data_IF_414347226881
#
_entry.id   IF_414347226881
#
_cell.length_a   1.000
_cell.length_b   1.000
_cell.length_c   1.000
_cell.angle_alpha   90.00
_cell.angle_beta   90.00
_cell.angle_gamma   90.00
#
_symmetry.space_group_name_H-M   'P 1'
#
loop_
_entity.id
_entity.type
_entity.pdbx_description
1 polymer ?
#
# COMPACT_ATOMS: atom_id res chain seq x y z
N UNK A 1 5.98 -11.45 1.58
CA UNK A 1 5.59 -9.97 1.68
C UNK A 1 4.82 -9.16 0.40
N UNK A 2 5.62 -8.53 -0.34
CA UNK A 2 5.40 -7.94 -1.84
C UNK A 2 4.66 -8.61 -3.01
N UNK A 3 4.99 -9.89 -2.40
CA UNK A 3 4.25 -10.93 -3.63
C UNK A 3 2.55 -10.94 -3.67
N UNK A 4 2.54 -10.99 -2.11
CA UNK A 4 0.60 -11.09 -1.17
C UNK A 4 0.62 -9.98 -1.71
N UNK A 5 0.67 -9.22 -1.73
CA UNK A 5 0.13 -7.16 -1.60
C UNK A 5 0.09 -7.57 -3.54
N UNK A 6 1.10 -7.81 -4.72
CA UNK A 6 0.48 -8.19 -5.66
C UNK A 6 -0.72 -8.96 -5.99
N UNK A 7 -0.92 -10.45 -5.29
CA UNK A 7 -1.65 -11.17 -4.82
C UNK A 7 -3.18 -10.90 -5.05
N UNK A 8 -3.05 -9.65 -4.55
CA UNK A 8 -4.47 -9.03 -3.59
C UNK A 8 -4.61 -9.84 -2.24
N UNK A 9 -4.15 -10.55 -1.57
CA UNK A 9 -4.22 -11.21 -0.27
C UNK A 9 -3.37 -10.72 1.15
N UNK A 10 -3.03 -9.17 0.67
CA UNK A 10 -2.49 -8.31 1.66
C UNK A 10 -2.97 -6.78 1.28
N UNK A 11 -3.64 -6.23 2.18
CA UNK A 11 -4.05 -4.73 1.68
C UNK A 11 -2.13 -4.03 1.98
N UNK A 12 -2.29 -2.29 1.25
CA UNK A 12 -1.51 -1.70 1.68
C UNK A 12 -1.21 -1.60 3.67
N UNK A 13 -2.17 -1.30 4.04
CA UNK A 13 -2.02 -0.80 5.29
C UNK A 13 -1.56 -2.66 5.71
N UNK A 14 -1.65 -3.49 5.75
CA UNK A 14 -1.06 -4.34 6.93
C UNK A 14 -0.06 -4.79 5.95
N UNK A 15 0.37 -4.02 5.10
CA UNK A 15 1.69 -4.45 4.54
C UNK A 15 2.85 -3.95 5.09
N UNK A 16 2.33 -2.41 5.27
CA UNK A 16 2.81 -1.25 6.03
C UNK A 16 3.44 -1.72 7.90
N UNK A 17 2.42 -2.40 7.92
CA UNK A 17 1.91 -3.04 9.64
C UNK A 17 3.17 -3.68 9.72
N UNK A 18 3.17 -4.76 8.79
CA UNK A 18 4.17 -6.25 9.07
C UNK A 18 5.67 -5.68 8.67
N UNK A 19 5.80 -4.58 7.97
CA UNK A 19 7.12 -3.78 7.84
C UNK A 19 7.17 -3.02 8.88
N UNK A 20 7.24 -2.60 9.59
CA UNK A 20 6.60 -1.20 10.97
C UNK A 20 7.62 -0.34 10.29
N UNK A 21 6.55 0.13 8.93
CA UNK A 21 7.04 1.55 8.34
C UNK A 21 5.36 2.26 7.81
N UNK A 22 5.93 3.09 7.62
CA UNK A 22 4.36 4.32 6.94
C UNK A 22 3.81 3.46 6.23
N UNK A 23 2.88 3.98 5.78
CA UNK A 23 1.90 3.30 4.56
C UNK A 23 2.71 4.13 3.09
N UNK A 24 2.91 5.75 3.60
CA UNK A 24 4.04 6.45 2.27
C UNK A 24 5.23 5.38 1.56
N UNK A 25 5.89 4.93 2.85
CA UNK A 25 7.53 4.60 2.43
C UNK A 25 6.86 2.94 2.04
N UNK A 26 5.88 2.51 2.35
CA UNK A 26 5.63 1.22 1.39
C UNK A 26 5.21 1.26 0.46
N UNK A 27 4.42 2.19 0.10
CA UNK A 27 4.19 3.23 -1.32
C UNK A 27 5.73 3.03 -2.18
N UNK A 28 6.50 3.83 -2.01
CA UNK A 28 7.69 4.46 -2.57
C UNK A 28 8.34 2.89 -2.70
N UNK A 29 8.20 1.68 -1.77
CA UNK A 29 9.16 0.61 -2.00
C UNK A 29 8.44 -0.37 -2.82
N UNK A 30 6.94 -0.28 -3.38
CA UNK A 30 6.66 -0.71 -4.24
C UNK A 30 6.97 -0.04 -5.64
N UNK A 31 6.92 0.95 -5.63
CA UNK A 31 7.07 2.01 -6.88
C UNK A 31 8.52 1.60 -7.25
N UNK A 32 9.48 1.45 -6.19
CA UNK A 32 11.09 1.21 -6.62
C UNK A 32 11.31 -0.30 -6.79
N UNK A 33 9.93 -1.09 -6.92
CA UNK A 33 10.19 -2.89 -7.68
C UNK A 33 9.27 -3.01 -8.52
N UNK A 34 8.80 -1.51 -9.02
CA UNK A 34 8.14 -1.68 -10.28
C UNK A 34 6.82 -2.19 -10.41
N UNK A 35 6.58 -2.24 -9.03
CA UNK A 35 5.00 -2.83 -8.98
C UNK A 35 4.06 -0.92 -8.87
N UNK A 36 3.18 -1.08 -9.36
CA UNK A 36 1.93 -0.22 -9.80
C UNK A 36 1.19 -0.39 -8.60
N UNK A 37 1.23 0.32 -7.62
CA UNK A 37 -0.33 -0.31 -6.73
C UNK A 37 -1.07 0.26 -7.38
N UNK A 38 -2.24 -0.99 -7.28
CA UNK A 38 -3.49 -0.71 -8.20
C UNK A 38 -4.47 0.37 -7.44
N UNK A 39 -3.90 0.88 -6.48
CA UNK A 39 -4.38 2.51 -5.88
C UNK A 39 -3.06 3.60 -6.14
N UNK A 40 -3.49 4.73 -6.52
CA UNK A 40 -2.62 5.62 -5.66
C UNK A 40 -2.30 6.26 -4.44
N UNK A 41 -1.41 7.08 -3.98
CA UNK A 41 -1.49 7.37 -3.00
C UNK A 41 -3.17 8.29 -2.76
N UNK A 42 -3.29 9.25 -3.93
CA UNK A 42 -4.55 10.09 -3.65
C UNK A 42 -5.78 9.14 -3.48
N UNK A 43 -6.33 7.93 -4.33
CA UNK A 43 -7.18 7.11 -4.00
C UNK A 43 -6.81 6.38 -2.99
N UNK A 44 -5.97 6.32 -1.84
CA UNK A 44 -5.77 5.96 -0.41
C UNK A 44 -6.45 6.74 0.29
N UNK A 45 -6.20 8.62 0.39
CA UNK A 45 -6.70 9.65 1.07
C UNK A 45 -7.79 9.58 0.79
N UNK A 46 -8.82 9.92 -0.31
CA UNK A 46 -10.49 9.31 -0.40
C UNK A 46 -10.71 8.43 0.18
N UNK A 47 -10.36 6.91 0.27
CA UNK A 47 -11.14 5.87 0.95
C UNK A 47 -10.54 6.40 2.13
N UNK A 48 -9.60 6.75 2.85
CA UNK A 48 -9.51 7.03 4.37
C UNK A 48 -10.58 8.11 4.54
N UNK A 49 -10.89 9.10 4.26
CA UNK A 49 -11.53 10.65 4.47
C UNK A 49 -13.15 9.99 4.55
N UNK A 50 -13.22 8.92 3.34
CA UNK A 50 -14.55 8.34 3.41
C UNK A 50 -15.28 7.67 4.11
N UNK A 51 -14.11 6.66 5.11
CA UNK A 51 -14.51 5.86 5.70
C UNK A 51 -14.54 6.41 6.93
N UNK A 52 -14.72 8.11 7.24
CA UNK A 52 -14.38 9.16 8.53
C UNK A 52 -15.82 9.11 8.90
#
# INVERSE_FOLDING_TARGET
MIKHYKDGKLSLELLAEKLDISIGEAIDILAEQGIEAPITYEDYLQGFEAFR
#
